data_IF_546197659278
#
_entry.id   IF_546197659278
#
_cell.length_a   1.000
_cell.length_b   1.000
_cell.length_c   1.000
_cell.angle_alpha   90.00
_cell.angle_beta   90.00
_cell.angle_gamma   90.00
#
_symmetry.space_group_name_H-M   'P 1'
#
loop_
_entity.id
_entity.type
_entity.pdbx_description
1 polymer ?
#
# COMPACT_ATOMS: atom_id res chain seq x y z
N UNK A 1 -7.62 21.94 -33.56
CA UNK A 1 -5.89 22.00 -33.47
C UNK A 1 -5.63 20.95 -31.61
N UNK A 2 -4.73 20.23 -31.79
CA UNK A 2 -5.03 19.18 -30.30
C UNK A 2 -3.85 19.88 -29.57
N UNK A 3 -4.43 19.87 -28.56
CA UNK A 3 -3.76 20.51 -27.11
C UNK A 3 -2.66 19.80 -26.96
N UNK A 4 -2.02 20.10 -26.82
CA UNK A 4 -0.63 18.99 -26.57
C UNK A 4 -0.81 19.82 -24.91
N UNK A 5 -0.73 18.79 -24.21
CA UNK A 5 -0.50 18.59 -22.55
C UNK A 5 1.14 19.31 -22.21
N UNK A 6 1.14 20.36 -21.50
CA UNK A 6 2.34 21.00 -21.29
C UNK A 6 2.97 19.83 -20.47
N UNK A 7 4.35 20.32 -20.64
CA UNK A 7 5.34 18.73 -20.27
C UNK A 7 5.07 18.81 -18.20
N UNK A 8 4.77 19.67 -17.85
CA UNK A 8 4.76 19.78 -16.32
C UNK A 8 3.27 18.74 -16.27
N UNK A 9 2.49 18.58 -16.83
CA UNK A 9 1.52 17.60 -17.00
C UNK A 9 1.95 16.13 -17.04
N UNK A 10 2.39 16.14 -18.06
CA UNK A 10 3.08 14.48 -18.62
C UNK A 10 4.18 14.14 -17.32
N UNK A 11 4.87 14.64 -16.62
CA UNK A 11 5.57 13.97 -15.90
C UNK A 11 4.86 14.65 -14.48
N UNK A 12 3.81 14.71 -13.94
CA UNK A 12 2.90 14.65 -13.16
C UNK A 12 2.15 13.37 -13.43
N UNK A 13 1.76 12.84 -14.56
CA UNK A 13 0.99 11.92 -15.03
C UNK A 13 2.00 10.10 -15.09
N UNK A 14 3.42 10.69 -15.61
CA UNK A 14 4.23 9.48 -14.84
C UNK A 14 4.70 9.52 -13.48
N UNK A 15 4.64 10.37 -12.78
CA UNK A 15 5.02 10.23 -11.64
C UNK A 15 3.92 9.96 -10.63
N UNK A 16 2.88 9.75 -10.68
CA UNK A 16 1.91 9.22 -10.88
C UNK A 16 1.32 7.48 -10.83
N UNK A 17 1.43 7.34 -12.25
CA UNK A 17 1.81 6.28 -12.86
C UNK A 17 2.94 4.87 -11.89
N UNK A 18 3.85 5.87 -11.32
CA UNK A 18 4.99 5.05 -11.05
C UNK A 18 4.78 4.83 -9.82
N UNK A 19 4.03 6.09 -9.11
CA UNK A 19 3.79 5.93 -7.73
C UNK A 19 2.37 4.30 -7.62
N UNK A 20 1.71 4.36 -8.67
CA UNK A 20 0.55 3.38 -8.85
C UNK A 20 1.19 1.63 -8.84
N UNK A 21 2.31 2.31 -9.77
CA UNK A 21 3.32 0.92 -10.33
C UNK A 21 3.73 0.20 -9.02
N UNK A 22 4.38 0.70 -7.66
CA UNK A 22 4.94 0.57 -6.64
C UNK A 22 3.86 0.03 -5.62
N UNK A 23 2.63 0.45 -5.51
CA UNK A 23 1.71 -0.55 -4.62
C UNK A 23 0.66 -1.42 -5.26
N UNK A 24 0.78 -1.71 -6.62
CA UNK A 24 0.44 -2.65 -6.97
C UNK A 24 1.43 -3.84 -6.71
N UNK A 25 2.95 -3.40 -6.51
CA UNK A 25 4.10 -4.71 -6.08
C UNK A 25 3.94 -4.77 -4.72
N UNK A 26 3.86 -3.97 -4.14
CA UNK A 26 3.18 -4.87 -2.19
C UNK A 26 2.36 -4.90 -2.45
N UNK A 27 0.99 -4.67 -3.21
CA UNK A 27 -0.33 -5.74 -2.78
C UNK A 27 0.32 -7.37 -3.45
N UNK A 28 0.88 -7.55 -4.63
CA UNK A 28 1.48 -8.60 -4.64
C UNK A 28 2.45 -9.11 -3.75
N UNK A 29 3.42 -8.73 -2.90
CA UNK A 29 4.15 -8.93 -1.77
C UNK A 29 3.20 -9.12 -1.02
N UNK A 30 2.62 -8.67 -0.33
CA UNK A 30 0.75 -8.92 0.70
C UNK A 30 0.14 -10.61 0.71
N UNK A 31 -0.49 -10.42 -0.57
CA UNK A 31 -0.47 -11.58 -1.32
C UNK A 31 -0.17 -12.92 -1.09
N UNK A 32 1.14 -12.91 -1.91
CA UNK A 32 2.40 -14.31 -1.75
C UNK A 32 2.71 -14.60 0.36
N UNK A 33 2.92 -13.11 0.48
CA UNK A 33 2.93 -13.23 2.15
C UNK A 33 2.03 -14.10 2.56
N UNK A 34 0.47 -13.53 2.34
CA UNK A 34 -0.65 -14.65 2.99
C UNK A 34 -0.58 -16.20 2.39
N UNK A 35 -0.41 -16.50 1.24
CA UNK A 35 -0.03 -17.85 1.25
C UNK A 35 0.65 -18.48 1.54
N UNK A 36 1.88 -17.83 1.84
CA UNK A 36 2.83 -18.43 2.71
C UNK A 36 2.75 -19.58 4.43
N UNK A 37 2.75 -17.59 4.47
CA UNK A 37 1.64 -17.36 5.88
C UNK A 37 0.49 -18.98 6.49
N UNK A 38 -0.15 -19.17 5.34
CA UNK A 38 -1.66 -19.95 5.96
C UNK A 38 -0.90 -21.45 6.00
N UNK A 39 0.10 -21.69 4.61
CA UNK A 39 0.91 -22.73 4.37
C UNK A 39 1.46 -23.37 5.58
N UNK A 40 2.44 -22.42 6.37
CA UNK A 40 3.25 -22.38 7.81
C UNK A 40 2.31 -22.74 8.66
N UNK A 41 0.95 -22.41 9.04
CA UNK A 41 -0.05 -22.69 9.80
C UNK A 41 -0.62 -23.97 9.53
N UNK A 42 -0.76 -24.31 8.61
CA UNK A 42 -1.22 -25.65 7.79
C UNK A 42 -0.61 -26.62 8.09
N UNK A 43 0.71 -26.30 7.73
CA UNK A 43 2.01 -27.41 7.89
C UNK A 43 2.75 -27.93 9.03
N UNK A 44 2.03 -26.77 10.41
CA UNK A 44 2.74 -26.35 11.72
C UNK A 44 2.69 -27.54 12.24
N UNK A 45 1.89 -28.73 12.46
CA UNK A 45 2.21 -29.70 13.01
C UNK A 45 3.41 -30.79 12.55
N UNK A 46 3.61 -30.86 11.34
CA UNK A 46 4.68 -31.18 10.82
C UNK A 46 6.08 -30.68 10.73
N UNK A 47 5.87 -29.09 10.73
CA UNK A 47 7.46 -28.23 10.79
C UNK A 47 7.32 -28.40 12.38
N UNK A 48 8.38 -29.60 12.97
CA UNK A 48 8.87 -29.31 14.00
C UNK A 48 9.31 -27.83 14.82
N UNK A 49 8.50 -27.19 14.77
CA UNK A 49 9.00 -25.75 15.90
C UNK A 49 9.74 -24.88 14.94
N UNK A 50 10.30 -24.71 13.37
CA UNK A 50 11.39 -24.04 13.11
C UNK A 50 10.43 -22.98 12.35
N UNK A 51 9.48 -23.13 12.13
CA UNK A 51 8.21 -22.15 11.27
C UNK A 51 8.21 -21.22 12.36
N UNK A 52 8.01 -21.52 13.23
CA UNK A 52 7.31 -19.87 14.48
C UNK A 52 7.79 -18.99 13.70
N UNK A 53 9.68 -18.77 13.59
CA UNK A 53 10.24 -16.94 13.53
C UNK A 53 9.79 -16.61 12.00
N UNK A 54 10.19 -17.58 11.32
CA UNK A 54 9.20 -17.23 9.88
C UNK A 54 7.93 -16.48 10.09
N UNK A 55 6.49 -17.17 10.49
CA UNK A 55 5.21 -16.95 11.20
C UNK A 55 5.45 -15.06 12.06
N UNK A 56 6.08 -15.26 12.44
CA UNK A 56 6.28 -13.85 13.21
C UNK A 56 7.08 -13.09 12.43
N UNK A 57 7.77 -12.85 11.52
CA UNK A 57 8.39 -12.12 10.65
C UNK A 57 7.14 -11.77 9.45
N UNK A 58 6.39 -13.05 9.20
CA UNK A 58 5.68 -13.02 8.32
C UNK A 58 4.24 -12.28 8.43
N UNK A 59 4.00 -11.89 9.51
CA UNK A 59 2.48 -11.38 10.60
C UNK A 59 3.22 -9.97 10.50
N UNK A 60 4.37 -9.41 10.96
CA UNK A 60 5.00 -8.03 11.19
C UNK A 60 5.40 -7.27 9.72
N UNK A 61 5.59 -8.36 8.20
CA UNK A 61 5.23 -7.94 7.40
C UNK A 61 3.72 -7.19 6.90
N UNK A 62 3.29 -8.57 7.23
CA UNK A 62 1.54 -8.23 6.56
C UNK A 62 0.91 -7.15 7.40
N UNK A 63 1.13 -7.00 8.79
CA UNK A 63 0.54 -6.13 9.72
C UNK A 63 1.07 -4.45 8.84
N UNK A 64 2.34 -4.13 8.53
CA UNK A 64 2.87 -2.97 8.21
C UNK A 64 2.26 -2.69 6.60
N UNK A 65 2.31 -4.02 5.89
CA UNK A 65 1.61 -3.93 4.40
C UNK A 65 0.31 -3.63 4.48
N UNK A 66 -0.19 -3.74 5.48
CA UNK A 66 -1.93 -4.13 5.84
C UNK A 66 -1.95 -2.43 6.23
N UNK A 67 -1.45 -1.74 6.90
CA UNK A 67 -1.83 -0.51 7.05
C UNK A 67 -1.43 0.55 6.39
N UNK A 68 -0.23 0.36 5.48
CA UNK A 68 -0.17 1.07 4.41
C UNK A 68 -1.35 0.87 3.16
N UNK A 69 -1.94 -0.29 2.96
CA UNK A 69 -3.09 -0.54 2.03
C UNK A 69 -4.47 0.19 2.58
N UNK A 70 -4.38 0.36 3.72
CA UNK A 70 -5.77 0.71 4.40
C UNK A 70 -5.74 2.29 3.91
N UNK A 71 -4.95 2.96 3.75
CA UNK A 71 -4.80 4.43 3.58
C UNK A 71 -4.48 4.85 2.07
N UNK A 72 -4.04 4.05 1.69
CA UNK A 72 -4.00 4.04 -0.02
C UNK A 72 -5.40 3.43 -0.76
N UNK A 73 -6.08 2.63 0.08
CA UNK A 73 -7.08 2.37 -0.35
C UNK A 73 -8.86 3.46 0.06
N UNK A 74 -8.72 3.99 0.87
CA UNK A 74 -9.64 4.96 1.53
C UNK A 74 -9.28 6.57 0.68
N UNK A 75 -7.89 6.70 0.28
CA UNK A 75 -7.68 7.83 -0.34
C UNK A 75 -7.95 7.60 -1.59
N UNK A 76 -8.23 6.10 -2.06
CA UNK A 76 -8.70 5.77 -3.44
C UNK A 76 -10.13 6.32 -3.39
N UNK A 77 -10.52 5.39 -2.56
CA UNK A 77 -12.25 5.91 -2.39
C UNK A 77 -12.53 7.12 -2.18
N UNK A 78 -11.88 7.54 -1.74
CA UNK A 78 -12.16 9.72 -1.43
C UNK A 78 -12.11 10.07 -2.47
N UNK A 79 -11.14 9.88 -3.51
CA UNK A 79 -10.78 10.51 -4.71
C UNK A 79 -12.15 10.11 -5.77
N UNK A 80 -12.38 8.73 -5.94
CA UNK A 80 -13.20 8.19 -6.82
C UNK A 80 -14.64 8.75 -6.27
N UNK A 81 -14.53 9.40 -5.22
CA UNK A 81 -16.19 9.98 -4.37
C UNK A 81 -16.46 11.24 -3.77
N UNK A 82 -15.52 12.50 -4.57
CA UNK A 82 -15.09 12.99 -4.35
C UNK A 82 -16.13 13.85 -4.19
N UNK A 83 -17.17 14.02 -5.65
CA UNK A 83 -18.32 14.74 -5.87
C UNK A 83 -19.56 14.23 -4.97
N UNK A 84 -19.25 12.66 -4.61
CA UNK A 84 -20.36 12.74 -3.18
C UNK A 84 -20.19 13.49 -1.99
N UNK A 85 -19.27 14.01 -1.26
CA UNK A 85 -18.64 14.28 -0.63
C UNK A 85 -18.75 16.04 -0.81
N UNK A 86 -18.98 16.77 -1.76
CA UNK A 86 -18.76 17.91 -2.01
C UNK A 86 -19.93 18.64 -0.87
N UNK A 87 -19.14 19.34 -0.39
CA UNK A 87 -19.90 20.06 0.97
C UNK A 87 -20.31 19.52 2.08
N UNK A 88 -19.63 18.49 2.33
CA UNK A 88 -19.36 17.60 3.83
C UNK A 88 -18.16 17.73 4.29
N UNK A 89 -17.43 18.95 3.84
CA UNK A 89 -15.82 19.70 4.80
C UNK A 89 -14.97 19.39 3.82
N UNK A 90 -14.39 19.84 4.08
CA UNK A 90 -12.37 20.49 3.58
C UNK A 90 -11.63 19.06 3.05
N UNK A 91 -12.51 18.70 1.86
CA UNK A 91 -12.45 17.44 1.30
C UNK A 91 -10.63 17.26 0.83
N UNK A 92 -10.03 18.37 0.79
CA UNK A 92 -8.66 18.60 -0.12
C UNK A 92 -7.98 18.06 1.49
N UNK A 93 -7.87 19.12 2.33
CA UNK A 93 -7.47 18.90 3.85
C UNK A 93 -7.42 17.41 4.18
N UNK A 94 -8.26 16.79 4.00
CA UNK A 94 -8.19 15.53 4.17
C UNK A 94 -7.65 14.92 3.10
N UNK A 95 -7.61 14.81 2.18
CA UNK A 95 -6.41 14.28 1.03
C UNK A 95 -5.06 14.54 1.31
N UNK A 96 -4.79 15.60 1.49
CA UNK A 96 -3.79 16.15 1.73
C UNK A 96 -3.00 15.30 3.60
N UNK A 97 -3.54 14.97 4.14
CA UNK A 97 -3.25 14.32 5.15
C UNK A 97 -3.50 12.47 4.81
N UNK A 98 -4.18 12.16 4.16
CA UNK A 98 -3.85 10.69 3.43
C UNK A 98 -2.64 10.87 2.80
N UNK A 99 -1.73 11.96 1.92
CA UNK A 99 -0.72 12.03 0.88
C UNK A 99 0.47 11.54 1.90
N UNK A 100 0.18 12.33 3.48
CA UNK A 100 1.28 12.88 4.46
C UNK A 100 1.33 11.09 5.05
N UNK A 101 0.17 10.86 5.69
CA UNK A 101 0.04 9.42 6.36
C UNK A 101 0.62 8.37 5.43
N UNK A 102 0.55 8.23 4.01
CA UNK A 102 0.91 7.42 3.26
C UNK A 102 2.42 7.25 3.35
N UNK A 103 2.68 8.53 2.94
CA UNK A 103 4.21 8.62 2.96
C UNK A 103 5.39 8.36 4.85
N UNK A 104 4.64 8.36 5.28
CA UNK A 104 4.87 8.03 7.02
C UNK A 104 4.87 6.24 6.97
N UNK A 105 3.79 5.75 6.61
CA UNK A 105 3.99 4.31 6.68
C UNK A 105 4.47 3.17 5.61
N UNK A 106 4.68 4.25 4.33
CA UNK A 106 5.82 3.76 3.03
C UNK A 106 7.44 3.40 3.70
N UNK A 107 7.58 4.39 4.61
CA UNK A 107 8.95 3.66 4.98
C UNK A 107 9.07 2.96 5.53
N UNK A 108 8.37 2.73 6.90
CA UNK A 108 9.09 1.74 7.56
C UNK A 108 8.40 0.24 7.10
N UNK A 109 7.31 0.10 5.92
CA UNK A 109 6.63 -0.67 5.17
C UNK A 109 7.92 -1.48 4.29
N UNK A 110 8.84 -0.25 3.53
CA UNK A 110 9.85 -0.80 2.37
C UNK A 110 10.98 -0.82 2.99
N UNK A 111 11.60 -0.10 4.39
CA UNK A 111 12.48 -0.85 5.28
C UNK A 111 12.31 -1.98 6.23
N UNK A 112 11.13 -3.01 5.90
CA UNK A 112 11.28 -4.37 6.41
C UNK A 112 11.70 -4.86 5.45
N UNK A 113 11.49 -4.57 3.76
CA UNK A 113 12.17 -5.77 3.05
C UNK A 113 13.43 -5.56 2.49
N UNK A 114 13.85 -4.46 3.33
CA UNK A 114 15.70 -4.21 3.25
C UNK A 114 16.34 -5.03 4.09
N UNK A 115 15.58 -5.83 5.16
CA UNK A 115 16.25 -6.60 6.23
C UNK A 115 16.12 -8.00 6.47
N UNK A 116 15.23 -8.15 5.06
CA UNK A 116 15.03 -9.61 5.00
C UNK A 116 16.22 -10.21 3.45
#
# INVERSE_FOLDING_TARGET
>A
MREEASPEAQHQLRVSHAKRSNYTSFHDVRKAGKKLRYLLEFFGLVLHGGHKRTLKLLKQIQKRFGTLNDVVASEMLLRDNAALLAGSGDTDAVLHWFERERKRRLRPAAGLLRKL
#
